data_IF_792451687067
#
_entry.id   IF_792451687067
#
_cell.length_a   1.000
_cell.length_b   1.000
_cell.length_c   1.000
_cell.angle_alpha   90.00
_cell.angle_beta   90.00
_cell.angle_gamma   90.00
#
_symmetry.space_group_name_H-M   'P 1'
#
loop_
_entity.id
_entity.type
_entity.pdbx_description
1 polymer ?
#
# COMPACT_ATOMS: atom_id res chain seq x y z
N UNK A 1 6.10 7.43 -27.14
CA UNK A 1 6.40 7.19 -25.41
C UNK A 1 5.51 7.33 -24.76
N UNK A 2 5.81 6.51 -23.66
CA UNK A 2 5.19 6.27 -22.58
C UNK A 2 5.91 6.32 -21.25
N UNK A 3 5.89 6.87 -19.96
CA UNK A 3 6.61 6.63 -19.10
C UNK A 3 5.88 6.46 -18.36
N UNK A 4 6.33 5.09 -17.44
CA UNK A 4 5.85 4.50 -16.71
C UNK A 4 6.45 4.76 -15.12
N UNK A 5 4.81 5.03 -14.71
CA UNK A 5 5.59 5.41 -13.48
C UNK A 5 5.84 4.63 -12.50
N UNK A 6 6.86 4.72 -11.45
CA UNK A 6 7.11 4.22 -10.23
C UNK A 6 6.31 3.99 -9.10
N UNK A 7 5.55 2.92 -9.20
CA UNK A 7 4.72 2.87 -7.64
C UNK A 7 4.89 2.26 -6.43
N UNK A 8 5.19 2.71 -5.38
CA UNK A 8 5.99 2.14 -4.32
C UNK A 8 4.51 1.77 -3.10
N UNK A 9 4.65 1.02 -2.12
CA UNK A 9 4.14 0.45 -0.84
C UNK A 9 4.72 1.11 0.23
N UNK A 10 4.61 1.57 1.45
CA UNK A 10 5.09 1.60 2.17
C UNK A 10 4.30 1.16 3.57
N UNK A 11 5.11 1.12 4.61
CA UNK A 11 4.06 0.72 6.07
C UNK A 11 5.04 1.77 6.79
N UNK A 12 4.99 1.34 8.14
CA UNK A 12 5.50 2.49 9.19
C UNK A 12 7.03 2.10 9.26
N UNK A 13 7.18 1.00 8.59
CA UNK A 13 8.67 0.31 8.95
C UNK A 13 9.53 0.82 7.48
N UNK A 14 8.94 1.53 6.51
CA UNK A 14 9.70 1.56 5.21
C UNK A 14 8.47 1.81 4.38
N UNK A 15 9.58 1.76 2.81
CA UNK A 15 9.45 0.88 1.56
C UNK A 15 9.28 -0.60 1.38
N UNK A 16 8.21 -1.22 1.32
CA UNK A 16 7.79 -2.67 1.17
C UNK A 16 7.95 -3.07 -0.21
N UNK A 17 8.08 -2.51 -1.21
CA UNK A 17 7.50 -3.05 -2.55
C UNK A 17 7.88 -1.80 -3.61
N UNK A 18 8.32 -2.19 -4.87
CA UNK A 18 8.39 -0.96 -5.63
C UNK A 18 8.27 -1.28 -7.00
N UNK A 19 7.55 -1.25 -7.92
CA UNK A 19 6.99 -1.38 -8.96
C UNK A 19 5.58 -0.72 -9.58
N UNK A 20 4.71 -1.97 -10.43
CA UNK A 20 4.05 -1.35 -11.16
C UNK A 20 2.72 -1.06 -10.24
N UNK A 21 1.80 0.08 -11.16
CA UNK A 21 0.57 0.02 -10.03
C UNK A 21 0.23 -1.46 -9.75
N UNK A 22 -0.47 -2.69 -10.35
CA UNK A 22 -0.98 -3.31 -10.44
C UNK A 22 -0.83 -4.33 -9.21
N UNK A 23 0.90 -4.72 -9.25
CA UNK A 23 1.35 -5.30 -8.20
C UNK A 23 1.07 -4.44 -6.89
N UNK A 24 1.72 -3.37 -7.13
CA UNK A 24 1.55 -2.26 -5.81
C UNK A 24 0.47 -2.10 -4.99
N UNK A 25 -0.98 -2.34 -5.50
CA UNK A 25 -1.92 -2.32 -5.11
C UNK A 25 -2.25 -3.87 -4.60
N UNK A 26 -1.81 -4.77 -5.03
CA UNK A 26 -2.17 -6.00 -4.72
C UNK A 26 -1.37 -6.48 -3.26
N UNK A 27 0.09 -5.88 -3.38
CA UNK A 27 0.98 -6.56 -2.45
C UNK A 27 0.03 -5.19 -1.50
N UNK A 28 -0.43 -3.81 -1.33
CA UNK A 28 -0.93 -3.16 -0.22
C UNK A 28 -1.89 -4.01 -0.19
N UNK A 29 -2.79 -4.38 -0.35
CA UNK A 29 -3.87 -5.51 0.35
C UNK A 29 -3.64 -6.16 0.69
N UNK A 30 -2.58 -6.88 0.57
CA UNK A 30 -1.81 -8.46 1.36
C UNK A 30 -1.41 -7.43 2.47
N UNK A 31 -1.03 -6.65 2.41
CA UNK A 31 -0.50 -6.18 3.93
C UNK A 31 -1.32 -5.40 4.94
N UNK A 32 -2.54 -4.92 4.26
CA UNK A 32 -3.91 -4.27 4.74
C UNK A 32 -4.35 -5.28 5.50
N UNK A 33 -4.30 -6.30 4.93
CA UNK A 33 -5.18 -7.67 5.35
C UNK A 33 -4.42 -7.98 6.54
N UNK A 34 -3.28 -8.03 6.74
CA UNK A 34 -2.41 -8.80 7.89
C UNK A 34 -2.35 -7.93 8.66
N UNK A 35 -3.11 -6.33 8.88
CA UNK A 35 -3.29 -5.54 9.97
C UNK A 35 -2.32 -4.39 9.83
N UNK A 36 -1.84 -4.26 8.61
CA UNK A 36 -0.72 -2.50 8.62
C UNK A 36 -1.56 -1.75 7.68
N UNK A 37 -1.52 -0.60 8.31
CA UNK A 37 -1.25 0.19 7.35
C UNK A 37 -0.40 0.78 6.81
N UNK A 38 -0.85 1.14 5.26
CA UNK A 38 -0.46 0.90 4.11
C UNK A 38 -0.44 2.17 3.21
N UNK A 39 0.42 2.91 2.77
CA UNK A 39 0.46 4.25 2.27
C UNK A 39 0.95 3.57 0.47
N UNK A 40 0.63 3.60 -0.47
CA UNK A 40 0.34 4.07 -1.89
C UNK A 40 1.25 5.04 -2.40
N UNK A 41 2.28 5.14 -3.30
CA UNK A 41 2.93 6.30 -3.97
C UNK A 41 3.31 6.34 -5.28
N UNK A 42 2.73 7.02 -6.15
CA UNK A 42 3.43 6.77 -7.61
C UNK A 42 4.52 8.27 -7.80
N UNK A 43 5.44 7.73 -8.35
CA UNK A 43 6.43 8.69 -8.65
C UNK A 43 6.74 9.63 -7.06
N UNK A 44 6.66 9.39 -6.18
CA UNK A 44 7.11 10.02 -5.28
C UNK A 44 5.29 10.85 -4.55
N UNK A 45 4.52 10.60 -5.18
CA UNK A 45 3.19 11.30 -4.64
C UNK A 45 2.09 10.41 -3.89
N UNK A 46 1.75 10.85 -3.12
CA UNK A 46 0.71 9.85 -2.38
C UNK A 46 0.10 9.55 -2.66
N UNK A 47 -0.83 8.24 -3.12
CA UNK A 47 -2.31 8.06 -3.66
C UNK A 47 -3.09 7.90 -3.14
N UNK A 48 -3.08 6.82 -2.34
CA UNK A 48 -3.92 5.73 -1.69
C UNK A 48 -3.29 5.72 -0.44
N UNK A 49 -4.14 5.88 0.79
CA UNK A 49 -4.12 4.91 2.21
C UNK A 49 -4.78 4.04 2.47
N UNK A 50 -4.14 2.88 2.99
CA UNK A 50 -4.98 1.63 3.01
C UNK A 50 -5.02 1.35 4.82
N UNK A 51 -6.17 1.89 5.36
CA UNK A 51 -5.36 1.75 6.55
C UNK A 51 -5.98 0.07 7.22
N UNK A 52 -5.16 -0.15 8.10
CA UNK A 52 -5.49 -1.49 9.09
C UNK A 52 -6.93 -1.80 8.64
N UNK A 53 -7.42 -3.38 8.24
CA UNK A 53 -8.51 -4.18 8.13
C UNK A 53 -8.91 -4.71 9.45
N UNK A 54 -7.53 -5.23 9.83
CA UNK A 54 -7.72 -6.13 11.35
C UNK A 54 -8.57 -5.38 12.39
N UNK A 55 -9.79 -5.35 12.36
CA UNK A 55 -10.73 -4.41 13.17
C UNK A 55 -10.62 -4.98 14.31
N UNK A 56 -11.31 -4.80 15.37
CA UNK A 56 -11.40 -5.27 16.57
C UNK A 56 -12.54 -5.48 16.69
N UNK A 57 -13.05 -5.83 16.73
CA UNK A 57 -13.97 -5.59 17.29
C UNK A 57 -15.09 -5.47 17.90
N UNK A 58 -14.68 -6.06 18.29
CA UNK A 58 -15.42 -5.98 18.78
C UNK A 58 -16.07 -6.03 19.05
N UNK A 59 -16.34 -6.40 19.40
CA UNK A 59 -17.01 -7.13 19.65
C UNK A 59 -17.26 -7.53 19.61
N UNK A 60 -17.23 -7.83 19.48
CA UNK A 60 -17.86 -8.08 20.05
C UNK A 60 -18.28 -8.43 20.28
#
# INVERSE_FOLDING_TARGET
MYQLSTWQVEVSDGVKYVGNKESAYRYAEKLQSEGRNVEVYEDGRLISRLKSRKQYSLDV
#
